data_IF_629594605670
#
_entry.id   IF_629594605670
#
_cell.length_a   1.000
_cell.length_b   1.000
_cell.length_c   1.000
_cell.angle_alpha   90.00
_cell.angle_beta   90.00
_cell.angle_gamma   90.00
#
_symmetry.space_group_name_H-M   'P 1'
#
loop_
_entity.id
_entity.type
_entity.pdbx_description
1 polymer ?
#
# COMPACT_ATOMS: atom_id res chain seq x y z
N UNK A 1 -4.96 -38.09 -20.49
CA UNK A 1 -5.23 -36.83 -20.78
C UNK A 1 -4.76 -36.11 -19.41
N UNK A 2 -3.38 -35.75 -19.15
CA UNK A 2 -2.70 -35.06 -18.36
C UNK A 2 -4.14 -34.32 -17.64
N UNK A 3 -3.76 -33.94 -16.09
CA UNK A 3 -4.90 -32.63 -15.56
C UNK A 3 -3.81 -31.58 -15.60
N UNK A 4 -4.67 -30.93 -16.26
CA UNK A 4 -3.77 -29.14 -16.57
C UNK A 4 -4.31 -28.17 -15.80
N UNK A 5 -3.94 -27.29 -15.42
CA UNK A 5 -3.89 -26.13 -14.22
C UNK A 5 -5.41 -26.18 -14.40
N UNK A 6 -6.15 -25.61 -13.04
CA UNK A 6 -7.36 -24.99 -13.21
C UNK A 6 -8.26 -24.69 -14.35
N UNK A 7 -8.64 -24.65 -14.82
CA UNK A 7 -9.15 -24.20 -16.19
C UNK A 7 -9.96 -22.37 -15.54
N UNK A 8 -9.88 -21.20 -15.87
CA UNK A 8 -9.99 -19.95 -15.47
C UNK A 8 -11.75 -19.53 -15.32
N UNK A 9 -12.56 -20.44 -15.70
CA UNK A 9 -13.59 -20.44 -14.67
C UNK A 9 -13.90 -21.19 -14.06
N UNK A 10 -12.96 -21.87 -13.37
CA UNK A 10 -12.86 -22.53 -11.92
C UNK A 10 -12.43 -21.62 -10.98
N UNK A 11 -11.45 -21.03 -11.83
CA UNK A 11 -10.40 -19.93 -10.48
C UNK A 11 -11.54 -18.64 -10.10
N UNK A 12 -11.99 -19.02 -8.57
CA UNK A 12 -13.37 -17.84 -8.05
C UNK A 12 -12.12 -16.76 -7.57
N UNK A 13 -12.19 -15.58 -7.80
CA UNK A 13 -12.35 -14.09 -7.26
C UNK A 13 -13.41 -13.60 -6.40
N UNK A 14 -13.09 -13.27 -5.42
CA UNK A 14 -13.79 -12.57 -4.22
C UNK A 14 -13.59 -11.24 -4.49
N UNK A 15 -14.03 -10.56 -4.28
CA UNK A 15 -13.93 -8.94 -4.52
C UNK A 15 -14.98 -8.43 -3.34
N UNK A 16 -14.61 -7.50 -2.48
CA UNK A 16 -14.86 -7.14 -1.48
C UNK A 16 -14.95 -5.62 -1.37
N UNK A 17 -15.75 -4.80 -0.52
CA UNK A 17 -16.28 -3.68 -0.52
C UNK A 17 -16.09 -2.55 -1.58
N UNK A 18 -16.65 -3.17 -2.66
CA UNK A 18 -16.70 -2.27 -3.90
C UNK A 18 -15.25 -1.47 -4.14
N UNK A 19 -14.63 -2.42 -4.35
CA UNK A 19 -13.28 -2.12 -5.56
C UNK A 19 -13.62 -1.81 -6.90
N UNK A 20 -13.29 -0.85 -7.44
CA UNK A 20 -13.47 -0.33 -8.41
C UNK A 20 -13.70 -0.98 -9.53
N UNK A 21 -14.50 -1.24 -10.80
CA UNK A 21 -15.09 -2.20 -11.65
C UNK A 21 -13.89 -2.08 -12.57
N UNK A 22 -13.44 -1.47 -12.85
CA UNK A 22 -12.14 -1.81 -13.83
C UNK A 22 -11.64 -2.96 -13.15
N UNK A 23 -11.22 -3.32 -11.75
CA UNK A 23 -10.82 -4.90 -11.51
C UNK A 23 -11.51 -5.65 -12.12
N UNK A 24 -12.60 -5.41 -11.99
CA UNK A 24 -13.56 -6.86 -12.77
C UNK A 24 -13.05 -6.80 -14.45
N UNK A 25 -13.29 -5.82 -14.64
CA UNK A 25 -13.15 -5.52 -16.41
C UNK A 25 -11.70 -6.50 -16.57
N UNK A 26 -10.65 -5.99 -15.68
CA UNK A 26 -9.33 -6.52 -16.34
C UNK A 26 -9.33 -8.30 -16.03
N UNK A 27 -10.11 -8.32 -14.68
CA UNK A 27 -10.18 -10.27 -14.61
C UNK A 27 -11.22 -10.62 -15.81
N UNK A 28 -11.96 -10.33 -16.59
CA UNK A 28 -12.63 -10.70 -17.56
C UNK A 28 -12.12 -10.61 -18.52
N UNK A 29 -11.17 -9.70 -19.02
CA UNK A 29 -10.55 -9.49 -20.24
C UNK A 29 -9.40 -10.54 -19.86
N UNK A 30 -8.72 -10.93 -19.23
CA UNK A 30 -7.74 -11.72 -19.05
C UNK A 30 -8.76 -13.20 -18.86
N UNK A 31 -10.33 -13.37 -19.21
CA UNK A 31 -10.59 -15.04 -19.46
C UNK A 31 -11.33 -15.25 -17.65
N UNK A 32 -11.20 -14.86 -16.71
CA UNK A 32 -11.55 -15.70 -15.69
C UNK A 32 -13.47 -15.32 -15.57
N UNK A 33 -13.92 -15.93 -15.53
CA UNK A 33 -15.43 -15.96 -15.56
C UNK A 33 -16.18 -15.65 -14.06
N UNK A 34 -15.38 -16.64 -12.93
CA UNK A 34 -15.81 -16.60 -11.73
C UNK A 34 -15.65 -15.83 -10.79
N UNK A 35 -16.40 -14.43 -10.66
CA UNK A 35 -15.90 -13.26 -10.09
C UNK A 35 -17.46 -13.03 -8.78
N UNK A 36 -17.12 -13.34 -7.98
CA UNK A 36 -17.87 -12.52 -6.49
C UNK A 36 -17.87 -11.39 -6.22
N UNK A 37 -18.61 -10.46 -6.55
CA UNK A 37 -18.71 -9.09 -6.48
C UNK A 37 -19.43 -8.53 -5.32
N UNK A 38 -18.89 -7.82 -3.80
CA UNK A 38 -19.65 -7.38 -3.13
C UNK A 38 -18.97 -6.41 -2.81
N UNK A 39 -20.08 -4.88 -2.68
CA UNK A 39 -19.67 -3.79 -2.44
C UNK A 39 -19.41 -3.02 -0.52
N UNK A 40 -19.69 -4.51 -0.01
CA UNK A 40 -19.19 -3.71 1.68
C UNK A 40 -18.01 -5.07 2.39
N UNK A 41 -17.78 -4.31 3.15
CA UNK A 41 -16.89 -5.56 3.96
C UNK A 41 -18.14 -6.80 4.19
N UNK A 42 -17.76 -8.08 4.77
CA UNK A 42 -18.53 -8.83 5.22
C UNK A 42 -18.55 -9.17 6.51
N UNK A 43 -19.55 -9.46 7.52
CA UNK A 43 -19.11 -10.17 8.70
C UNK A 43 -18.57 -11.51 8.80
N UNK A 44 -17.50 -11.50 9.99
CA UNK A 44 -16.61 -12.39 9.91
C UNK A 44 -16.96 -14.32 9.72
N UNK A 45 -17.86 -14.14 10.17
CA UNK A 45 -19.19 -15.56 10.06
C UNK A 45 -19.03 -15.96 8.49
N UNK A 46 -19.02 -14.96 7.78
CA UNK A 46 -19.99 -14.99 6.65
C UNK A 46 -18.29 -14.72 5.55
N UNK A 47 -17.50 -14.10 5.94
CA UNK A 47 -16.22 -13.90 5.34
C UNK A 47 -15.17 -15.24 5.61
N UNK A 48 -15.42 -16.05 6.26
CA UNK A 48 -15.15 -17.55 7.20
C UNK A 48 -15.83 -18.26 5.79
N UNK A 49 -16.65 -17.88 5.47
CA UNK A 49 -17.58 -19.31 4.67
C UNK A 49 -17.41 -19.10 3.30
N UNK A 50 -17.31 -17.23 2.72
CA UNK A 50 -16.84 -17.23 1.38
C UNK A 50 -15.24 -17.53 0.80
N UNK A 51 -14.20 -17.04 1.73
CA UNK A 51 -13.05 -17.51 1.81
C UNK A 51 -12.68 -18.28 1.39
N UNK A 52 -13.62 -19.43 2.26
CA UNK A 52 -13.22 -21.33 2.35
C UNK A 52 -12.79 -21.74 0.78
N UNK A 53 -13.83 -21.33 -0.17
CA UNK A 53 -13.47 -22.04 -1.74
C UNK A 53 -13.26 -20.52 -2.47
N UNK A 54 -12.90 -19.35 -2.39
CA UNK A 54 -11.95 -18.52 -2.63
C UNK A 54 -10.71 -18.66 -2.88
N UNK A 55 -9.93 -18.84 -4.81
CA UNK A 55 -8.46 -18.54 -4.86
C UNK A 55 -8.00 -17.57 -5.02
N UNK A 56 -8.63 -16.42 -4.96
CA UNK A 56 -8.46 -14.80 -4.66
C UNK A 56 -9.22 -14.40 -3.94
N UNK A 57 -9.00 -13.79 -3.15
CA UNK A 57 -9.37 -12.50 -2.74
C UNK A 57 -8.87 -10.82 -2.74
N UNK A 58 -9.86 -10.10 -3.10
CA UNK A 58 -9.57 -8.80 -3.03
C UNK A 58 -10.28 -7.85 -2.31
N UNK A 59 -9.07 -7.00 -1.10
CA UNK A 59 -10.24 -6.04 -0.48
C UNK A 59 -9.40 -4.67 -0.20
N UNK A 60 -10.40 -4.32 0.40
CA UNK A 60 -9.93 -2.63 0.76
C UNK A 60 -8.97 -2.23 2.14
N UNK A 61 -9.57 -1.80 2.90
CA UNK A 61 -8.67 -1.17 4.14
C UNK A 61 -10.04 -1.66 5.31
N UNK A 62 -10.95 -2.50 5.07
CA UNK A 62 -12.13 -2.52 6.22
C UNK A 62 -12.14 -4.32 6.67
N UNK A 63 -11.75 -5.18 5.81
CA UNK A 63 -11.70 -6.34 5.89
C UNK A 63 -10.24 -6.93 6.19
N UNK A 64 -10.49 -7.49 7.52
CA UNK A 64 -9.43 -8.00 8.45
C UNK A 64 -8.93 -9.43 8.24
N UNK A 65 -7.99 -9.63 7.21
CA UNK A 65 -7.53 -11.19 6.87
C UNK A 65 -6.17 -11.37 7.81
N UNK A 66 -6.91 -12.14 9.79
CA UNK A 66 -6.24 -12.40 10.56
C UNK A 66 -5.83 -13.51 10.04
N UNK A 67 -5.30 -14.37 11.05
CA UNK A 67 -4.09 -16.12 11.19
C UNK A 67 -5.70 -17.04 11.22
N UNK A 68 -6.76 -16.43 11.70
CA UNK A 68 -7.95 -17.48 11.78
C UNK A 68 -8.68 -17.35 10.55
N UNK A 69 -8.64 -16.33 9.95
CA UNK A 69 -9.37 -16.25 8.33
C UNK A 69 -8.47 -17.13 7.29
N UNK A 70 -7.08 -17.03 7.46
CA UNK A 70 -6.40 -18.14 6.62
C UNK A 70 -6.59 -19.22 6.91
N UNK A 71 -6.82 -19.98 8.12
CA UNK A 71 -7.18 -21.09 8.25
C UNK A 71 -8.55 -21.59 8.02
N UNK A 72 -9.35 -20.78 7.58
CA UNK A 72 -10.47 -20.96 6.63
C UNK A 72 -10.10 -21.01 5.27
N UNK A 73 -9.33 -20.09 4.79
CA UNK A 73 -9.06 -20.34 3.50
C UNK A 73 -8.12 -21.22 2.55
N UNK A 74 -8.50 -22.41 2.83
CA UNK A 74 -7.55 -23.78 2.20
C UNK A 74 -7.33 -23.42 0.73
N UNK A 75 -8.38 -23.05 0.08
CA UNK A 75 -7.65 -22.57 -1.77
C UNK A 75 -6.83 -21.23 -2.43
N UNK A 76 -7.11 -20.70 -1.37
CA UNK A 76 -6.84 -19.40 -1.43
C UNK A 76 -5.21 -19.07 -1.71
N UNK A 77 -4.88 -18.25 -3.10
CA UNK A 77 -3.20 -18.38 -3.65
C UNK A 77 -2.88 -16.88 -3.41
N UNK A 78 -3.72 -15.91 -3.96
CA UNK A 78 -3.28 -14.96 -3.37
C UNK A 78 -4.27 -13.91 -2.82
N UNK A 79 -3.66 -12.69 -2.24
CA UNK A 79 -4.70 -11.49 -1.85
C UNK A 79 -4.01 -10.08 -2.57
N UNK A 80 -5.03 -9.61 -3.06
CA UNK A 80 -4.91 -7.96 -3.53
C UNK A 80 -5.82 -6.90 -2.40
N UNK A 81 -4.70 -6.42 -2.37
CA UNK A 81 -4.99 -5.29 -1.14
C UNK A 81 -5.23 -4.02 -2.22
N UNK A 82 -6.36 -3.66 -2.43
CA UNK A 82 -7.02 -2.60 -3.26
C UNK A 82 -6.87 -0.57 -2.88
N UNK A 83 -5.39 -0.58 -2.00
CA UNK A 83 -5.36 0.40 -1.98
C UNK A 83 -3.30 0.18 -1.30
N UNK A 84 -2.95 1.18 -0.60
CA UNK A 84 -1.19 1.19 -0.28
C UNK A 84 -1.05 0.46 0.37
N UNK A 85 -1.91 0.52 1.74
CA UNK A 85 -1.41 -0.17 3.46
C UNK A 85 -2.23 -1.27 3.12
N UNK A 86 -1.35 -2.12 3.63
CA UNK A 86 -1.41 -3.74 4.00
C UNK A 86 -1.81 -4.09 5.47
N UNK A 87 -1.93 -3.70 6.60
CA UNK A 87 -2.20 -3.41 7.73
C UNK A 87 -3.35 -4.16 8.23
N UNK A 88 -4.20 -4.34 7.42
CA UNK A 88 -5.56 -5.38 7.35
C UNK A 88 -4.87 -6.38 6.84
N UNK A 89 -4.14 -7.20 6.69
CA UNK A 89 -3.74 -8.47 6.39
C UNK A 89 -2.36 -8.88 7.00
N UNK A 90 -2.29 -10.31 8.09
CA UNK A 90 -1.61 -10.71 8.64
C UNK A 90 -0.74 -11.41 7.65
N UNK A 91 0.28 -10.73 7.29
CA UNK A 91 1.28 -10.77 6.24
C UNK A 91 2.25 -12.06 6.73
N UNK A 92 2.31 -12.47 7.94
CA UNK A 92 3.29 -13.92 8.57
C UNK A 92 2.62 -14.98 7.92
N UNK A 93 1.13 -15.09 8.86
CA UNK A 93 0.33 -15.95 8.37
C UNK A 93 -0.17 -16.23 7.30
N UNK A 94 -0.61 -15.39 6.22
CA UNK A 94 -0.43 -15.32 5.00
C UNK A 94 0.81 -16.07 4.49
N UNK A 95 2.07 -15.73 4.67
CA UNK A 95 3.45 -16.20 4.15
C UNK A 95 3.94 -17.81 4.32
N UNK A 96 3.53 -18.11 5.81
CA UNK A 96 3.60 -19.54 6.15
C UNK A 96 2.34 -20.23 5.06
N UNK A 97 1.30 -19.99 4.64
CA UNK A 97 0.49 -20.74 3.78
C UNK A 97 0.43 -20.48 2.15
N UNK A 98 1.82 -19.64 2.26
CA UNK A 98 2.07 -19.69 1.31
C UNK A 98 1.30 -18.82 -0.29
N UNK A 99 0.72 -18.08 0.53
CA UNK A 99 -0.19 -16.79 -0.20
C UNK A 99 0.40 -15.67 -0.40
N UNK A 100 0.49 -15.01 -1.16
CA UNK A 100 1.17 -14.04 -1.73
C UNK A 100 0.05 -12.77 -1.81
N UNK A 101 0.50 -11.65 -1.53
CA UNK A 101 0.15 -10.19 -1.24
C UNK A 101 0.53 -9.01 -1.97
N UNK A 102 -0.30 -8.56 -2.79
CA UNK A 102 -0.35 -7.41 -3.61
C UNK A 102 -1.06 -6.33 -3.08
N UNK A 103 -0.64 -5.16 -3.58
CA UNK A 103 -1.03 -3.86 -3.20
C UNK A 103 -0.73 -2.96 -4.16
N UNK A 104 -1.60 -1.75 -4.57
CA UNK A 104 -1.12 -0.33 -5.07
C UNK A 104 -0.39 0.55 -4.42
N UNK A 105 0.72 0.51 -4.63
CA UNK A 105 1.58 1.60 -3.58
C UNK A 105 1.91 3.03 -4.27
N UNK A 106 1.40 2.85 -5.95
CA UNK A 106 2.03 4.20 -6.81
C UNK A 106 0.52 4.60 -7.31
N UNK A 107 -0.58 3.83 -7.12
CA UNK A 107 -1.51 4.64 -8.10
C UNK A 107 -2.11 5.73 -7.76
N UNK A 108 -2.04 6.29 -6.39
CA UNK A 108 -3.08 7.17 -5.74
C UNK A 108 -1.98 8.49 -5.61
N UNK A 109 -0.43 8.10 -5.89
CA UNK A 109 0.49 8.91 -5.69
C UNK A 109 -0.39 10.26 -6.20
N UNK A 110 -0.58 11.19 -7.08
CA UNK A 110 -0.94 12.07 -7.66
C UNK A 110 -2.06 12.46 -6.60
N UNK A 111 -3.23 11.88 -6.76
CA UNK A 111 -4.17 12.62 -5.28
C UNK A 111 -3.66 12.94 -3.91
N UNK A 112 -3.24 12.02 -3.45
CA UNK A 112 -2.44 12.77 -2.33
C UNK A 112 -1.22 14.26 -2.58
N UNK A 113 -0.70 13.98 -3.17
CA UNK A 113 0.45 15.41 -3.79
C UNK A 113 -0.82 16.44 -4.32
N UNK A 114 -1.56 16.48 -4.95
CA UNK A 114 -2.44 17.37 -4.92
C UNK A 114 -3.42 17.76 -3.97
N UNK A 115 -3.68 16.48 -2.86
CA UNK A 115 -4.63 17.37 -1.73
C UNK A 115 -3.51 18.13 -0.85
N UNK A 116 -2.61 17.69 -0.50
CA UNK A 116 -1.47 18.05 0.14
C UNK A 116 -1.29 19.43 0.08
N UNK A 117 -0.89 19.72 -1.39
CA UNK A 117 -0.60 20.72 -2.05
C UNK A 117 -1.79 21.89 -2.10
N UNK A 118 -3.28 21.71 -1.87
CA UNK A 118 -3.95 22.26 -1.95
C UNK A 118 -4.65 22.82 -0.53
N UNK A 119 -4.27 21.86 0.52
CA UNK A 119 -4.18 22.36 1.99
C UNK A 119 -3.07 23.08 2.43
N UNK A 120 -1.99 23.01 1.79
CA UNK A 120 -1.04 23.98 1.88
C UNK A 120 -1.55 25.50 1.68
N UNK A 121 -2.19 25.82 0.19
CA UNK A 121 -2.31 27.36 -0.07
C UNK A 121 -3.45 27.67 1.07
N UNK A 122 -4.67 26.59 1.00
CA UNK A 122 -6.08 27.35 2.02
C UNK A 122 -5.26 27.63 3.70
N UNK A 123 -4.30 26.50 3.81
CA UNK A 123 -3.82 27.04 5.31
C UNK A 123 -2.86 28.15 5.60
N UNK A 124 -2.19 28.51 4.44
CA UNK A 124 -1.33 29.93 4.38
C UNK A 124 -1.86 30.91 3.70
N UNK A 125 -3.36 30.83 3.74
CA UNK A 125 -4.53 31.97 3.36
C UNK A 125 -5.31 31.88 4.76
N UNK A 126 -4.95 31.23 5.27
CA UNK A 126 -6.11 30.77 6.69
C UNK A 126 -7.64 30.48 6.09
N UNK A 127 -7.90 30.00 5.10
CA UNK A 127 -8.96 30.03 4.57
C UNK A 127 -10.09 28.85 5.32
N UNK A 128 -9.43 28.02 5.70
CA UNK A 128 -10.61 27.08 7.33
C UNK A 128 -11.21 28.28 7.83
N UNK A 129 -10.61 28.97 8.40
CA UNK A 129 -11.18 29.32 9.62
C UNK A 129 -12.37 30.77 9.22
N UNK A 130 -12.14 31.25 7.89
CA UNK A 130 -12.17 32.62 7.20
C UNK A 130 -13.80 32.00 6.54
N UNK A 131 -13.65 30.78 6.00
CA UNK A 131 -14.74 29.96 5.24
C UNK A 131 -16.10 29.65 6.97
N UNK A 132 -15.46 29.05 7.99
CA UNK A 132 -16.57 28.36 8.79
C UNK A 132 -17.16 30.05 9.42
N UNK A 133 -16.21 30.97 9.87
CA UNK A 133 -16.95 32.77 10.34
C UNK A 133 -17.74 32.95 8.92
N UNK A 134 -17.98 32.90 7.51
CA UNK A 134 -18.69 33.10 6.66
C UNK A 134 -20.19 32.28 6.98
N UNK A 135 -20.09 31.14 7.24
CA UNK A 135 -20.93 30.23 7.06
C UNK A 135 -22.08 30.39 8.37
N UNK A 136 -20.74 31.38 9.52
CA UNK A 136 -21.80 31.47 10.40
C UNK A 136 -22.29 33.35 10.51
N UNK A 137 -22.28 33.58 9.29
CA UNK A 137 -22.65 35.16 9.23
C UNK A 137 -21.50 35.90 9.69
N UNK A 138 -20.16 35.69 10.43
CA UNK A 138 -19.35 36.67 10.31
C UNK A 138 -18.32 37.17 9.03
N UNK A 139 -17.47 37.97 8.99
CA UNK A 139 -16.66 38.63 8.00
C UNK A 139 -15.23 38.88 8.50
N UNK A 140 -14.46 38.00 7.79
CA UNK A 140 -13.26 38.13 8.03
C UNK A 140 -12.42 38.86 6.94
N UNK A 141 -12.34 40.37 6.77
CA UNK A 141 -11.47 40.50 5.57
C UNK A 141 -10.20 41.27 6.34
N UNK A 142 -9.09 40.31 6.32
CA UNK A 142 -7.98 40.76 6.63
C UNK A 142 -6.82 39.77 6.20
N UNK A 143 -5.64 41.19 5.54
CA UNK A 143 -4.20 39.79 5.23
C UNK A 143 -3.72 39.54 5.91
N UNK A 144 -3.77 39.83 7.83
CA UNK A 144 -2.99 39.41 8.92
C UNK A 144 -2.99 37.59 8.65
N UNK A 145 -2.05 37.04 8.62
CA UNK A 145 -1.52 35.77 8.61
C UNK A 145 -2.12 34.85 7.03
N UNK A 146 -2.03 35.92 6.33
CA UNK A 146 -2.59 35.54 4.79
C UNK A 146 -1.12 35.74 4.20
N UNK A 147 -0.57 34.19 3.65
CA UNK A 147 0.46 34.74 2.78
C UNK A 147 0.37 33.95 1.53
N UNK A 148 0.84 34.13 0.56
CA UNK A 148 1.16 33.76 -1.11
C UNK A 148 2.79 32.30 -0.67
N UNK A 149 1.66 31.55 -1.38
CA UNK A 149 2.96 29.94 -1.84
C UNK A 149 4.24 30.39 -2.52
N UNK A 150 4.22 31.00 -3.79
CA UNK A 150 5.27 31.58 -4.17
C UNK A 150 6.47 32.06 -2.79
N UNK A 151 7.82 31.43 -3.12
CA UNK A 151 8.61 31.95 -2.47
C UNK A 151 9.08 31.00 -1.14
N UNK A 152 7.70 30.51 -0.57
CA UNK A 152 7.56 30.00 0.60
C UNK A 152 8.97 28.18 0.43
N UNK A 153 8.85 28.16 1.98
CA UNK A 153 9.64 27.05 2.03
C UNK A 153 8.94 25.58 2.32
N UNK A 154 9.14 24.52 1.32
CA UNK A 154 8.66 22.92 2.02
C UNK A 154 9.44 22.11 2.34
N UNK A 155 9.21 21.71 3.38
CA UNK A 155 9.81 20.59 4.19
C UNK A 155 9.05 19.53 4.30
N UNK A 156 9.86 18.28 3.21
CA UNK A 156 9.77 17.16 2.86
C UNK A 156 10.04 15.88 4.02
N UNK A 157 9.29 15.03 4.63
CA UNK A 157 9.71 13.92 5.41
C UNK A 157 8.93 12.95 5.30
N UNK A 158 10.35 12.16 3.80
CA UNK A 158 9.51 11.00 3.19
C UNK A 158 9.84 11.29 1.87
N UNK A 159 11.08 10.95 1.24
CA UNK A 159 11.27 11.40 0.16
C UNK A 159 10.59 10.11 -0.87
N UNK A 160 9.80 9.23 -1.28
CA UNK A 160 9.19 8.51 -1.57
C UNK A 160 8.41 9.08 -3.14
N UNK A 161 7.51 7.70 -3.69
CA UNK A 161 6.88 8.22 -5.03
C UNK A 161 5.75 9.43 -4.67
N UNK A 162 5.30 9.61 -3.90
CA UNK A 162 4.13 11.29 -3.49
C UNK A 162 5.34 12.25 -3.20
N UNK A 163 6.01 11.98 -2.19
CA UNK A 163 7.16 13.15 -1.33
C UNK A 163 7.95 13.64 -2.97
N UNK A 164 8.50 12.95 -3.79
CA UNK A 164 9.04 13.65 -5.09
C UNK A 164 7.75 13.87 -6.22
N UNK A 165 6.33 13.04 -6.51
CA UNK A 165 5.75 13.97 -7.28
C UNK A 165 5.38 15.08 -6.67
N UNK A 166 4.74 15.35 -5.50
CA UNK A 166 4.71 16.52 -4.21
C UNK A 166 6.06 17.91 -4.91
N UNK A 167 7.10 17.15 -4.65
CA UNK A 167 8.31 18.45 -4.88
C UNK A 167 8.21 18.69 -6.04
N UNK A 168 7.85 18.53 -7.18
CA UNK A 168 7.41 18.88 -8.63
C UNK A 168 6.58 19.42 -8.77
N UNK A 169 5.47 19.25 -8.26
CA UNK A 169 4.18 20.42 -8.16
C UNK A 169 4.08 21.24 -7.85
N UNK A 170 5.10 21.67 -6.53
CA UNK A 170 5.25 22.84 -5.46
C UNK A 170 6.64 23.64 -6.19
N UNK A 171 7.40 23.04 -6.80
CA UNK A 171 8.63 23.60 -7.89
C UNK A 171 7.70 24.59 -8.66
N UNK A 172 6.48 24.16 -9.37
CA UNK A 172 6.23 24.55 -10.23
C UNK A 172 5.03 25.88 -9.99
N UNK A 173 4.60 25.76 -8.39
CA UNK A 173 4.27 27.12 -7.85
C UNK A 173 5.11 28.04 -7.26
N UNK A 174 6.49 28.13 -7.55
CA UNK A 174 7.39 28.74 -7.36
C UNK A 174 7.96 28.36 -5.53
N UNK A 175 7.20 27.34 -4.92
CA UNK A 175 8.15 26.87 -3.74
C UNK A 175 9.47 26.41 -4.00
N UNK A 176 10.53 26.69 -2.82
CA UNK A 176 11.34 25.86 -2.07
C UNK A 176 11.66 24.57 -1.56
N UNK A 177 12.03 23.66 -2.20
CA UNK A 177 11.78 22.47 -1.62
C UNK A 177 12.87 21.70 -0.80
N UNK A 178 12.74 21.36 0.34
CA UNK A 178 14.12 20.45 1.12
C UNK A 178 12.91 18.94 1.61
N UNK A 179 14.21 18.22 1.60
CA UNK A 179 13.69 16.68 2.33
C UNK A 179 14.20 15.87 2.86
N UNK A 180 13.84 15.39 3.80
CA UNK A 180 14.78 14.18 4.29
C UNK A 180 14.11 13.15 3.86
N UNK A 181 15.10 11.97 4.24
CA UNK A 181 14.55 11.11 3.88
C UNK A 181 16.11 9.67 4.40
N UNK A 182 15.59 8.51 4.97
CA UNK A 182 16.71 7.62 5.51
C UNK A 182 17.53 7.06 4.74
N UNK A 183 17.38 7.28 3.16
CA UNK A 183 17.97 6.52 2.02
C UNK A 183 18.75 8.38 1.38
N UNK A 184 19.58 7.88 0.77
CA UNK A 184 19.81 8.69 -0.39
C UNK A 184 18.96 8.70 -1.51
N UNK A 185 18.17 10.21 -1.95
CA UNK A 185 17.45 10.19 -3.22
C UNK A 185 18.06 11.01 -3.95
N UNK A 186 17.39 10.67 -5.19
CA UNK A 186 17.77 11.51 -6.49
C UNK A 186 16.67 12.95 -5.85
N UNK A 187 17.44 13.88 -6.11
CA UNK A 187 16.77 14.93 -6.47
C UNK A 187 15.95 15.37 -7.41
N UNK A 188 14.66 15.63 -7.07
CA UNK A 188 14.24 16.19 -8.71
C UNK A 188 13.50 18.03 -8.84
N UNK A 189 14.13 18.45 -9.73
CA UNK A 189 13.70 19.78 -9.69
C UNK A 189 14.62 20.91 -8.61
N UNK A 190 14.00 21.47 -7.82
CA UNK A 190 14.97 22.22 -7.21
C UNK A 190 14.95 21.47 -5.40
N UNK A 191 14.69 20.36 -5.08
CA UNK A 191 14.53 19.71 -4.46
C UNK A 191 16.19 19.51 -3.48
N UNK A 192 16.02 20.14 -2.13
CA UNK A 192 17.47 19.21 -1.49
C UNK A 192 16.94 18.63 -0.79
N UNK A 193 18.01 17.55 -0.71
CA UNK A 193 18.41 16.66 0.45
C UNK A 193 19.10 17.21 1.50
N UNK A 194 18.63 17.10 2.78
CA UNK A 194 19.34 17.86 3.98
C UNK A 194 19.67 16.52 4.89
N UNK A 195 20.51 17.02 5.94
CA UNK A 195 21.03 15.34 6.25
C UNK A 195 20.15 15.11 7.87
N UNK A 196 19.65 16.09 8.27
CA UNK A 196 18.76 15.83 9.32
C UNK A 196 16.93 15.98 9.42
N UNK A 197 16.25 15.15 10.17
CA UNK A 197 14.90 15.57 10.04
C UNK A 197 14.80 16.65 10.96
N UNK A 198 15.43 17.47 11.35
CA UNK A 198 15.61 18.45 12.25
C UNK A 198 15.48 19.88 11.41
N UNK A 199 16.29 19.64 10.35
CA UNK A 199 16.64 20.49 9.49
C UNK A 199 15.37 21.22 8.39
N UNK A 200 14.20 20.36 7.99
CA UNK A 200 13.17 20.65 7.04
C UNK A 200 12.51 21.13 8.14
N UNK A 201 12.37 20.69 9.49
CA UNK A 201 11.61 20.83 10.55
C UNK A 201 11.24 22.61 10.68
N UNK A 202 13.07 23.06 10.66
CA UNK A 202 13.00 24.48 11.57
C UNK A 202 13.24 25.57 10.15
N UNK A 203 13.84 24.94 9.09
CA UNK A 203 13.54 26.04 8.08
C UNK A 203 12.17 26.44 6.89
N UNK A 204 11.12 25.13 7.10
CA UNK A 204 10.21 25.40 6.21
C UNK A 204 9.15 25.91 6.83
N UNK A 205 8.22 26.77 5.97
CA UNK A 205 7.02 27.69 5.92
C UNK A 205 5.65 26.52 6.20
N UNK A 206 6.11 25.30 5.38
CA UNK A 206 5.05 24.14 5.64
C UNK A 206 5.78 22.54 5.79
N UNK A 207 5.69 21.93 6.52
CA UNK A 207 6.16 20.52 6.72
C UNK A 207 5.46 19.93 7.02
N UNK A 208 5.21 18.42 5.66
CA UNK A 208 4.50 17.76 5.83
C UNK A 208 5.24 16.18 5.54
N UNK A 209 4.55 15.07 5.90
CA UNK A 209 4.59 13.89 5.82
C UNK A 209 4.58 13.08 5.42
N UNK A 210 5.20 11.93 4.56
CA UNK A 210 4.90 10.83 3.71
C UNK A 210 5.55 9.89 3.71
N UNK A 211 6.21 9.32 5.21
CA UNK A 211 6.62 7.96 5.72
C UNK A 211 5.57 6.80 5.67
N UNK A 212 6.43 5.96 5.34
CA UNK A 212 5.19 4.28 5.61
C UNK A 212 5.12 4.18 7.60
N UNK A 213 4.21 3.42 8.34
CA UNK A 213 3.79 2.88 9.69
C UNK A 213 4.86 1.81 9.57
N UNK A 214 5.89 1.80 10.77
CA UNK A 214 7.30 1.10 10.84
C UNK A 214 7.04 1.67 12.45
N UNK A 215 8.09 1.19 13.11
CA UNK A 215 8.48 0.92 14.29
C UNK A 215 9.09 2.28 14.87
N UNK A 216 9.86 2.43 13.52
CA UNK A 216 10.57 4.05 13.79
C UNK A 216 10.01 4.89 13.32
N UNK A 217 9.19 5.05 12.69
CA UNK A 217 8.16 6.36 12.31
C UNK A 217 7.20 6.67 13.14
N UNK A 218 7.00 5.47 14.08
CA UNK A 218 5.19 5.76 15.09
C UNK A 218 6.01 6.70 16.37
N UNK A 219 5.27 7.56 16.65
CA UNK A 219 5.14 8.69 17.01
C UNK A 219 6.46 9.68 16.92
N UNK A 220 6.97 9.20 15.76
CA UNK A 220 8.05 10.46 15.16
C UNK A 220 8.46 11.82 15.31
N UNK A 221 6.67 12.38 14.80
CA UNK A 221 6.72 13.58 15.31
C UNK A 221 6.18 13.69 16.53
N UNK A 222 6.57 14.17 17.49
CA UNK A 222 5.99 14.38 19.00
C UNK A 222 6.21 15.85 19.47
N UNK A 223 5.67 16.23 20.76
CA UNK A 223 5.94 17.69 20.96
C UNK A 223 7.28 18.42 20.62
N UNK A 224 8.64 17.83 20.92
CA UNK A 224 9.76 17.92 20.62
C UNK A 224 10.53 18.45 19.01
N UNK A 225 9.57 17.38 17.99
CA UNK A 225 9.48 17.62 16.80
C UNK A 225 8.76 18.85 16.03
N UNK A 226 7.32 18.78 16.95
CA UNK A 226 6.45 20.13 16.90
C UNK A 226 6.98 21.52 17.20
N UNK A 227 7.40 21.24 17.94
CA UNK A 227 8.23 23.06 18.67
C UNK A 227 9.79 22.95 17.80
N UNK A 228 10.56 22.00 17.12
CA UNK A 228 11.01 21.99 16.35
C UNK A 228 10.94 22.98 14.93
N UNK A 229 9.67 22.66 14.94
CA UNK A 229 8.56 23.55 13.40
C UNK A 229 8.86 25.08 13.58
N UNK A 230 9.56 25.89 12.53
CA UNK A 230 9.56 27.22 12.38
C UNK A 230 8.16 27.60 13.16
N UNK A 231 8.07 28.98 14.35
CA UNK A 231 7.28 29.41 14.72
C UNK A 231 6.60 29.91 13.58
N UNK A 232 4.89 29.85 13.41
CA UNK A 232 4.36 30.42 12.73
C UNK A 232 4.23 29.13 11.37
N UNK A 233 5.01 28.17 11.57
CA UNK A 233 5.10 26.79 10.16
C UNK A 233 3.50 26.13 10.10
N UNK A 234 3.40 25.43 9.32
CA UNK A 234 2.33 24.21 9.04
C UNK A 234 2.75 22.89 9.11
N UNK A 235 1.83 21.90 9.71
CA UNK A 235 2.25 20.77 9.76
C UNK A 235 1.14 20.00 9.33
N UNK A 236 1.42 19.16 7.96
CA UNK A 236 0.63 17.95 7.40
C UNK A 236 0.78 16.67 7.32
N UNK A 237 0.15 16.00 7.96
CA UNK A 237 -0.07 14.59 7.69
C UNK A 237 -1.21 13.77 6.81
N UNK A 238 -0.81 13.44 5.55
CA UNK A 238 -1.30 12.48 4.91
C UNK A 238 -1.13 11.25 5.07
N UNK A 239 -0.16 10.83 6.13
CA UNK A 239 0.62 9.79 5.24
C UNK A 239 0.29 8.54 6.66
N UNK A 240 0.87 8.55 7.81
CA UNK A 240 0.01 7.46 8.77
C UNK A 240 -0.42 8.76 9.90
N UNK A 241 -1.50 7.85 10.82
CA UNK A 241 -1.88 8.50 12.23
C UNK A 241 -1.15 8.16 13.02
N UNK A 242 -0.28 7.55 13.33
CA UNK A 242 0.54 7.26 14.41
C UNK A 242 1.88 7.59 14.51
N UNK A 243 2.31 8.57 12.96
CA UNK A 243 3.39 9.30 12.98
C UNK A 243 3.87 10.63 14.15
N UNK A 244 2.23 11.02 13.93
CA UNK A 244 2.08 12.43 15.06
C UNK A 244 1.21 12.63 16.27
N UNK A 245 1.84 12.87 17.13
CA UNK A 245 1.38 13.33 18.90
C UNK A 245 0.12 14.13 18.35
N UNK A 246 -1.20 13.84 18.17
CA UNK A 246 -1.84 14.80 18.16
C UNK A 246 -2.47 16.11 19.04
N UNK A 247 -2.39 15.27 20.44
CA UNK A 247 -2.45 15.87 21.89
C UNK A 247 -1.30 17.35 21.33
N UNK A 248 -0.42 16.85 21.62
CA UNK A 248 1.01 18.26 20.93
C UNK A 248 0.80 18.62 20.03
N UNK A 249 0.68 18.08 19.06
CA UNK A 249 0.21 19.28 17.72
C UNK A 249 -1.08 20.10 18.02
N UNK A 250 -2.42 19.76 18.82
CA UNK A 250 -3.35 20.66 19.47
C UNK A 250 -2.87 21.82 20.25
N UNK A 251 -1.98 21.58 21.27
CA UNK A 251 -1.39 22.29 22.21
C UNK A 251 -0.44 23.03 21.29
N UNK A 252 0.28 23.12 20.28
CA UNK A 252 0.95 23.68 19.89
C UNK A 252 -0.09 24.64 18.11
N UNK A 253 -0.95 24.40 18.39
CA UNK A 253 -1.61 25.40 17.47
C UNK A 253 -2.83 26.78 18.33
N UNK A 254 -3.01 25.97 19.63
CA UNK A 254 -3.70 26.30 20.41
C UNK A 254 -2.81 27.46 21.05
N UNK A 255 -1.48 27.57 20.97
CA UNK A 255 -0.24 28.34 21.89
C UNK A 255 0.35 29.37 20.56
N UNK A 256 -0.98 29.22 19.15
CA UNK A 256 0.39 29.47 18.21
C UNK A 256 1.55 29.21 17.85
N UNK A 257 2.14 28.59 17.90
CA UNK A 257 3.53 28.32 17.61
C UNK A 257 3.41 27.76 16.21
N UNK A 258 2.38 26.93 15.93
CA UNK A 258 1.83 26.17 14.50
C UNK A 258 0.49 27.81 14.21
N UNK A 259 0.61 27.85 13.16
CA UNK A 259 -0.60 28.73 12.50
C UNK A 259 -1.74 28.15 11.80
N UNK A 260 -1.61 26.75 12.06
CA UNK A 260 -2.46 25.73 11.34
C UNK A 260 -2.00 24.42 10.91
N UNK A 261 -2.92 23.37 10.47
CA UNK A 261 -2.58 22.25 10.52
C UNK A 261 -3.76 21.14 9.14
N UNK A 262 -3.26 20.78 8.79
CA UNK A 262 -4.11 19.16 7.90
C UNK A 262 -3.61 18.23 8.40
N UNK A 263 -4.57 17.44 9.00
CA UNK A 263 -4.63 16.04 9.27
C UNK A 263 -5.56 14.66 8.55
N UNK A 264 -5.41 14.09 7.76
CA UNK A 264 -5.90 13.39 6.84
C UNK A 264 -6.12 12.15 7.83
N UNK A 265 -5.84 11.68 8.29
CA UNK A 265 -5.22 10.11 9.15
C UNK A 265 -4.97 10.26 10.15
N UNK A 266 -5.84 9.12 11.22
CA UNK A 266 -5.72 9.21 12.75
C UNK A 266 -5.40 7.96 13.14
N UNK A 267 -4.64 8.28 14.34
CA UNK A 267 -4.17 6.97 15.22
C UNK A 267 -5.25 5.93 15.29
N UNK A 268 -6.54 6.40 15.74
CA UNK A 268 -8.07 5.88 15.73
C UNK A 268 -9.02 6.55 14.28
N UNK A 269 -9.38 5.70 13.45
CA UNK A 269 -10.40 5.95 12.51
C UNK A 269 -11.66 5.32 12.80
N UNK A 270 -12.50 5.75 12.29
CA UNK A 270 -14.09 5.71 12.29
C UNK A 270 -14.36 4.02 11.68
N UNK A 271 -14.80 2.75 12.40
CA UNK A 271 -14.94 2.02 11.30
C UNK A 271 -15.88 1.73 10.26
N UNK A 272 -16.95 2.99 10.18
CA UNK A 272 -18.25 3.42 9.64
C UNK A 272 -17.78 4.68 9.49
N UNK A 273 -18.96 5.08 8.60
CA UNK A 273 -19.18 6.42 8.39
C UNK A 273 -20.72 6.99 9.42
N UNK A 274 -21.27 5.82 10.31
CA UNK A 274 -22.25 6.15 11.71
C UNK A 274 -21.00 6.15 12.73
N UNK A 275 -20.00 5.93 12.78
CA UNK A 275 -19.03 5.94 14.24
C UNK A 275 -18.94 7.63 14.32
N UNK A 276 -19.26 8.16 15.58
CA UNK A 276 -18.44 9.25 15.93
C UNK A 276 -17.00 9.31 15.98
N UNK A 277 -15.93 10.67 15.13
CA UNK A 277 -15.25 10.72 15.37
C UNK A 277 -14.76 11.70 16.62
N UNK A 278 -13.55 11.45 16.91
CA UNK A 278 -13.01 11.82 18.11
C UNK A 278 -11.41 12.17 17.85
N UNK A 279 -11.33 13.58 17.90
CA UNK A 279 -9.93 14.37 17.74
C UNK A 279 -9.60 15.38 18.58
N UNK A 280 -8.45 15.02 19.08
CA UNK A 280 -8.09 16.57 20.12
C UNK A 280 -7.86 17.89 18.98
N UNK A 281 -8.40 17.63 17.73
CA UNK A 281 -8.05 19.12 16.93
C UNK A 281 -9.39 19.41 16.64
N UNK A 282 -10.37 18.85 17.07
CA UNK A 282 -11.69 19.55 16.14
C UNK A 282 -12.10 20.52 17.33
N UNK A 283 -12.34 21.53 16.27
CA UNK A 283 -12.83 22.94 16.54
C UNK A 283 -12.09 23.63 16.43
N UNK A 284 -10.58 23.36 16.34
CA UNK A 284 -9.70 24.49 16.24
C UNK A 284 -10.14 24.95 15.06
N UNK A 285 -9.51 26.29 15.10
CA UNK A 285 -9.66 27.16 14.21
C UNK A 285 -8.44 26.87 12.98
N UNK A 286 -8.24 27.38 11.69
CA UNK A 286 -7.58 26.53 10.46
C UNK A 286 -6.64 25.42 11.14
N UNK A 287 -7.42 24.91 11.09
CA UNK A 287 -7.00 23.15 10.75
C UNK A 287 -8.35 22.61 10.08
N UNK A 288 -7.72 22.00 9.12
CA UNK A 288 -8.18 20.78 7.99
C UNK A 288 -8.36 18.91 8.39
N UNK A 289 -9.54 18.67 8.88
CA UNK A 289 -9.61 17.73 9.31
C UNK A 289 -10.49 16.37 7.83
N UNK A 290 -9.96 15.60 7.63
CA UNK A 290 -10.32 14.77 6.45
C UNK A 290 -10.11 13.45 6.77
N UNK A 291 -11.16 12.49 6.36
CA UNK A 291 -11.79 11.20 6.45
C UNK A 291 -11.34 10.09 5.86
N UNK A 292 -9.59 10.29 5.92
CA UNK A 292 -8.48 9.68 4.98
C UNK A 292 -8.83 9.60 3.75
N UNK A 293 -8.87 10.48 2.84
CA UNK A 293 -9.49 10.49 1.58
C UNK A 293 -7.93 10.85 0.77
N UNK A 294 -7.19 11.08 0.75
CA UNK A 294 -5.74 11.36 0.43
C UNK A 294 -5.89 10.40 -0.64
N UNK A 295 -6.37 9.75 -1.29
CA UNK A 295 -6.40 8.29 -2.46
C UNK A 295 -7.44 8.29 -2.88
N UNK A 296 -8.63 8.79 -2.72
CA UNK A 296 -10.27 8.51 -2.90
C UNK A 296 -10.75 9.62 -3.86
N UNK A 297 -10.02 9.48 -4.64
CA UNK A 297 -10.04 10.10 -6.39
C UNK A 297 -10.65 9.04 -6.80
N UNK A 298 -11.86 9.34 -7.86
CA UNK A 298 -12.10 8.21 -9.26
C UNK A 298 -10.75 7.96 -9.97
N UNK A 299 -9.96 8.73 -10.40
CA UNK A 299 -8.80 8.03 -10.95
C UNK A 299 -8.35 7.22 -10.39
N UNK A 300 -8.02 6.98 -9.37
CA UNK A 300 -7.01 6.90 -7.77
C UNK A 300 -7.81 5.36 -8.13
N UNK A 301 -8.84 5.27 -7.48
CA UNK A 301 -9.69 4.24 -7.59
C UNK A 301 -9.48 3.60 -8.48
N UNK A 302 -9.39 4.21 -10.11
CA UNK A 302 -9.70 3.55 -11.06
C UNK A 302 -8.52 2.40 -11.32
N UNK A 303 -7.41 3.33 -10.75
CA UNK A 303 -6.19 3.08 -11.18
C UNK A 303 -5.31 1.90 -10.56
N UNK A 304 -5.85 1.75 -8.99
CA UNK A 304 -5.99 0.83 -8.05
C UNK A 304 -6.39 -0.65 -8.43
N UNK A 305 -8.00 -0.39 -9.34
CA UNK A 305 -8.21 -1.61 -9.61
C UNK A 305 -7.70 -2.30 -10.72
N UNK A 306 -7.05 -1.39 -11.82
CA UNK A 306 -6.33 -1.76 -12.85
C UNK A 306 -4.82 -2.57 -11.97
N UNK A 307 -3.89 -1.59 -11.36
CA UNK A 307 -2.73 -2.15 -11.34
C UNK A 307 -2.90 -3.52 -10.31
N UNK A 308 -3.64 -3.71 -8.88
CA UNK A 308 -3.75 -4.65 -7.91
C UNK A 308 -4.60 -6.08 -9.12
N UNK A 309 -5.14 -5.69 -10.11
CA UNK A 309 -5.90 -6.74 -10.66
C UNK A 309 -4.89 -7.39 -11.89
N UNK A 310 -4.02 -6.79 -12.46
CA UNK A 310 -2.86 -6.99 -13.39
C UNK A 310 -1.58 -7.76 -12.67
N UNK A 311 -1.66 -7.33 -11.27
CA UNK A 311 -0.44 -8.26 -11.01
C UNK A 311 -1.13 -9.59 -10.36
N UNK A 312 -2.52 -9.69 -9.71
CA UNK A 312 -3.57 -11.17 -9.58
C UNK A 312 -3.48 -12.21 -10.98
N UNK A 313 -3.59 -11.23 -12.40
CA UNK A 313 -3.73 -11.98 -13.04
C UNK A 313 -2.02 -12.59 -13.80
N UNK A 314 -1.41 -12.21 -13.33
CA UNK A 314 0.15 -12.18 -13.65
C UNK A 314 0.60 -13.37 -12.86
N UNK A 315 0.32 -13.00 -11.70
CA UNK A 315 0.08 -14.36 -10.83
C UNK A 315 0.08 -15.61 -10.71
N UNK A 316 -1.67 -15.46 -11.13
CA UNK A 316 -2.50 -16.60 -11.57
C UNK A 316 -2.09 -17.15 -13.01
N UNK A 317 -1.49 -16.48 -13.89
CA UNK A 317 -1.03 -17.15 -14.90
C UNK A 317 0.08 -17.14 -15.40
N UNK A 318 1.17 -16.66 -14.93
CA UNK A 318 2.72 -16.99 -14.90
C UNK A 318 3.38 -16.86 -13.77
N UNK A 319 3.25 -16.70 -12.61
CA UNK A 319 3.83 -17.39 -11.24
C UNK A 319 4.32 -15.67 -10.62
N UNK A 320 4.15 -14.50 -11.40
CA UNK A 320 5.27 -13.60 -11.56
C UNK A 320 4.88 -12.66 -10.41
N UNK A 321 5.37 -12.54 -8.71
CA UNK A 321 5.35 -12.17 -7.92
C UNK A 321 6.20 -10.48 -7.59
N UNK A 322 6.61 -9.90 -8.52
CA UNK A 322 6.84 -8.60 -8.41
C UNK A 322 5.70 -7.75 -8.23
N UNK A 323 6.30 -7.45 -7.12
CA UNK A 323 5.10 -5.96 -6.19
C UNK A 323 4.70 -6.98 -4.96
N UNK A 324 5.11 -8.18 -4.98
CA UNK A 324 4.40 -8.92 -3.73
C UNK A 324 4.93 -8.09 -2.23
N UNK A 325 4.16 -8.01 -1.18
CA UNK A 325 4.90 -7.63 -0.36
C UNK A 325 5.43 -8.37 0.82
N UNK A 326 5.04 -9.69 0.70
CA UNK A 326 5.51 -10.75 1.68
C UNK A 326 6.01 -11.49 0.79
N UNK A 327 6.39 -12.27 -0.18
CA UNK A 327 7.21 -13.24 -1.36
C UNK A 327 8.34 -11.93 -1.65
N UNK A 328 9.48 -12.94 -1.29
CA UNK A 328 10.77 -12.32 -2.90
C UNK A 328 9.85 -12.25 -4.27
N UNK A 329 10.56 -11.07 -4.87
CA UNK A 329 9.92 -10.33 -6.19
C UNK A 329 10.85 -11.22 -7.46
N UNK A 330 9.99 -11.83 -7.86
CA UNK A 330 10.47 -12.72 -9.33
C UNK A 330 9.59 -12.53 -10.18
N UNK A 331 10.26 -11.75 -11.96
CA UNK A 331 9.77 -11.73 -12.79
C UNK A 331 10.00 -12.47 -13.57
N UNK A 332 8.86 -13.22 -14.29
CA UNK A 332 9.11 -14.25 -15.06
C UNK A 332 8.58 -14.15 -16.49
N UNK A 333 9.04 -14.97 -17.62
CA UNK A 333 9.09 -14.75 -18.57
C UNK A 333 7.61 -15.65 -19.22
N UNK A 334 6.80 -15.12 -20.30
CA UNK A 334 5.99 -16.23 -21.04
C UNK A 334 6.60 -17.45 -20.90
N UNK A 335 5.81 -18.77 -20.82
CA UNK A 335 6.51 -20.36 -20.78
C UNK A 335 5.45 -20.94 -22.40
N UNK A 336 5.40 -20.46 -23.40
CA UNK A 336 4.98 -21.24 -24.55
C UNK A 336 5.14 -22.52 -24.20
N UNK A 337 4.06 -23.79 -24.52
CA UNK A 337 4.44 -25.02 -24.74
C UNK A 337 5.31 -25.76 -23.26
N UNK A 338 5.25 -25.30 -22.20
CA UNK A 338 5.72 -25.91 -21.51
C UNK A 338 4.98 -25.25 -20.01
N UNK A 339 5.42 -26.60 -18.89
CA UNK A 339 4.30 -26.99 -17.80
C UNK A 339 5.38 -25.91 -16.87
N UNK A 340 4.63 -24.60 -16.00
CA UNK A 340 5.84 -24.10 -15.00
C UNK A 340 5.56 -24.52 -13.49
N UNK A 341 6.40 -25.20 -12.73
CA UNK A 341 6.14 -25.82 -11.28
C UNK A 341 6.52 -24.57 -10.84
N UNK A 342 5.78 -23.65 -9.60
CA UNK A 342 5.80 -22.40 -8.39
C UNK A 342 6.17 -23.52 -7.46
N UNK A 343 7.15 -23.31 -6.22
CA UNK A 343 7.59 -24.15 -5.40
C UNK A 343 7.83 -22.96 -4.32
N UNK A 344 7.14 -23.03 -3.39
CA UNK A 344 6.86 -21.90 -1.98
C UNK A 344 7.88 -22.69 -1.25
N UNK A 345 9.13 -22.49 -0.63
CA UNK A 345 10.01 -23.18 1.03
C UNK A 345 10.09 -22.54 1.68
N UNK A 346 10.55 -23.03 2.88
CA UNK A 346 11.11 -22.37 3.92
C UNK A 346 12.79 -21.82 3.66
N UNK A 347 13.25 -20.95 3.45
CA UNK A 347 14.68 -20.61 3.27
C UNK A 347 15.66 -20.96 4.44
N UNK A 348 15.81 -22.65 4.03
CA UNK A 348 17.13 -23.19 4.99
C UNK A 348 17.62 -24.19 4.15
N UNK A 349 18.72 -24.26 4.65
CA UNK A 349 20.21 -24.84 3.64
C UNK A 349 19.32 -26.23 3.41
N UNK A 350 20.25 -27.12 2.10
CA UNK A 350 19.68 -28.20 1.83
C UNK A 350 18.16 -27.96 0.59
N UNK A 351 17.19 -27.22 0.43
CA UNK A 351 15.98 -27.27 -0.25
C UNK A 351 16.34 -27.38 -1.56
N UNK A 352 16.84 -26.26 -2.11
CA UNK A 352 17.53 -26.34 -3.44
C UNK A 352 18.12 -27.72 -3.72
N UNK A 353 19.31 -28.27 -3.35
CA UNK A 353 19.79 -29.59 -3.65
C UNK A 353 18.33 -30.75 -3.78
N UNK A 354 18.00 -30.72 -2.81
CA UNK A 354 16.73 -31.41 -2.97
C UNK A 354 15.63 -31.52 -4.01
N UNK A 355 15.56 -30.13 -4.34
CA UNK A 355 14.34 -30.02 -5.80
C UNK A 355 14.98 -30.41 -6.82
N UNK A 356 16.38 -30.03 -7.08
CA UNK A 356 16.79 -30.62 -8.41
C UNK A 356 17.68 -31.50 -8.25
N UNK A 357 17.60 -32.41 -7.02
CA UNK A 357 17.40 -34.23 -7.15
C UNK A 357 16.11 -34.68 -7.53
N UNK A 358 15.04 -34.12 -7.16
CA UNK A 358 13.93 -34.36 -7.57
C UNK A 358 14.04 -34.90 -9.32
N UNK A 359 14.71 -33.47 -10.14
CA UNK A 359 14.69 -34.09 -11.41
C UNK A 359 15.55 -35.01 -11.66
N UNK A 360 16.70 -34.52 -11.47
CA UNK A 360 18.00 -35.45 -11.88
C UNK A 360 17.82 -36.86 -11.54
N UNK A 361 17.07 -37.62 -10.58
CA UNK A 361 16.87 -38.73 -10.81
C UNK A 361 15.41 -39.23 -11.31
N UNK A 362 14.66 -38.79 -11.71
CA UNK A 362 13.77 -38.92 -12.46
C UNK A 362 13.80 -38.53 -14.19
N UNK A 363 14.93 -38.36 -14.22
CA UNK A 363 15.22 -37.99 -15.43
C UNK A 363 14.99 -36.70 -16.66
N UNK A 364 14.29 -35.92 -16.06
CA UNK A 364 13.14 -34.58 -16.07
C UNK A 364 14.79 -33.46 -16.61
N UNK A 365 14.64 -33.04 -17.64
CA UNK A 365 14.87 -31.66 -18.17
C UNK A 365 14.71 -30.71 -17.47
N UNK A 366 15.25 -29.59 -17.35
CA UNK A 366 15.19 -28.09 -16.64
C UNK A 366 15.07 -27.11 -17.76
N UNK A 367 14.21 -26.56 -18.12
CA UNK A 367 14.23 -25.92 -19.55
C UNK A 367 14.44 -24.74 -18.93
N UNK A 368 13.89 -23.84 -17.81
CA UNK A 368 14.26 -22.57 -17.39
C UNK A 368 14.23 -22.71 -15.50
N UNK A 369 14.75 -22.39 -14.85
CA UNK A 369 14.85 -22.14 -13.58
C UNK A 369 15.08 -20.65 -12.59
N UNK A 370 14.22 -19.85 -12.31
CA UNK A 370 13.98 -19.00 -11.78
C UNK A 370 14.18 -19.14 -9.50
N UNK A 371 14.93 -18.68 -9.43
CA UNK A 371 15.05 -18.17 -7.66
C UNK A 371 15.55 -16.67 -7.36
N UNK A 372 14.13 -16.13 -6.12
CA UNK A 372 14.41 -15.91 -5.33
C UNK A 372 14.37 -16.16 -3.97
N UNK A 373 15.05 -15.82 -3.06
CA UNK A 373 15.03 -15.77 -1.67
C UNK A 373 14.87 -14.68 -0.61
N UNK A 374 14.30 -14.42 0.00
CA UNK A 374 14.41 -13.56 1.63
C UNK A 374 14.58 -14.27 2.61
N UNK A 375 14.87 -13.61 4.12
CA UNK A 375 15.25 -14.17 5.14
C UNK A 375 14.44 -15.25 5.59
N UNK A 376 13.20 -15.19 5.29
CA UNK A 376 12.36 -17.04 5.56
C UNK A 376 11.85 -17.63 4.56
N UNK A 377 11.87 -17.13 3.38
CA UNK A 377 11.20 -18.04 2.09
C UNK A 377 11.96 -17.74 1.01
N UNK A 378 12.17 -19.04 0.58
CA UNK A 378 11.92 -19.12 -1.01
C UNK A 378 11.45 -19.32 -2.11
N UNK A 379 11.35 -18.83 -3.15
CA UNK A 379 10.05 -18.63 -4.25
C UNK A 379 10.81 -19.36 -5.15
N UNK A 380 10.83 -20.51 -6.03
CA UNK A 380 11.60 -21.18 -7.07
C UNK A 380 10.45 -21.79 -8.21
N UNK A 381 10.65 -20.97 -9.38
CA UNK A 381 9.97 -21.10 -10.35
C UNK A 381 10.65 -22.03 -11.48
N UNK A 382 10.35 -23.29 -12.10
CA UNK A 382 10.85 -24.58 -12.52
C UNK A 382 9.88 -24.48 -13.83
N UNK A 383 10.67 -24.42 -15.44
CA UNK A 383 9.65 -24.72 -16.15
C UNK A 383 10.30 -25.96 -17.02
N UNK A 384 9.20 -27.09 -17.38
CA UNK A 384 9.49 -28.71 -18.03
C UNK A 384 8.72 -29.02 -18.66
N UNK A 385 8.73 -29.84 -19.48
CA UNK A 385 8.39 -30.57 -20.56
C UNK A 385 6.76 -31.26 -20.14
N UNK A 386 6.02 -31.00 -20.68
CA UNK A 386 4.34 -31.43 -19.99
C UNK A 386 3.91 -32.78 -19.32
N UNK A 387 5.14 -33.86 -20.34
CA UNK A 387 4.39 -34.59 -19.51
C UNK A 387 5.42 -35.05 -18.42
N UNK A 388 6.36 -34.51 -17.77
CA UNK A 388 6.87 -34.67 -16.61
C UNK A 388 6.07 -33.94 -15.27
N UNK A 389 5.10 -33.19 -15.52
CA UNK A 389 4.55 -31.98 -14.47
C UNK A 389 4.01 -32.61 -13.59
N UNK A 390 3.29 -33.65 -13.50
CA UNK A 390 2.57 -33.97 -11.97
C UNK A 390 3.28 -34.94 -11.57
N UNK A 391 4.45 -35.85 -11.93
CA UNK A 391 5.49 -36.59 -11.29
C UNK A 391 6.06 -35.09 -10.07
N UNK A 392 6.58 -34.59 -11.05
CA UNK A 392 7.27 -33.51 -10.44
C UNK A 392 6.93 -32.51 -9.16
N UNK A 393 5.41 -32.09 -9.54
CA UNK A 393 4.91 -31.60 -8.58
C UNK A 393 4.50 -32.80 -7.46
N UNK A 394 4.36 -34.20 -8.06
CA UNK A 394 4.18 -35.15 -6.20
C UNK A 394 5.10 -34.83 -5.75
N UNK A 395 6.40 -35.30 -6.21
CA UNK A 395 7.90 -35.36 -5.51
C UNK A 395 7.90 -33.85 -4.63
N UNK A 396 7.84 -33.02 -5.22
CA UNK A 396 8.65 -31.36 -4.60
C UNK A 396 7.55 -31.12 -3.55
N UNK A 397 6.03 -31.52 -3.71
CA UNK A 397 5.15 -31.37 -2.20
C UNK A 397 5.82 -31.87 -1.02
N UNK A 398 6.79 -33.22 -1.06
CA UNK A 398 7.04 -34.39 0.21
C UNK A 398 8.42 -33.56 0.04
N UNK A 399 9.13 -32.66 -0.44
CA UNK A 399 10.74 -32.03 0.43
C UNK A 399 10.60 -31.34 1.22
N UNK A 400 10.98 -31.88 2.56
CA UNK A 400 11.42 -31.02 3.82
C UNK A 400 11.53 -29.29 3.40
N UNK A 401 10.57 -28.71 4.00
CA UNK A 401 10.45 -27.54 4.18
C UNK A 401 9.63 -26.70 3.07
N UNK A 402 8.45 -27.33 2.10
CA UNK A 402 8.29 -27.47 1.27
C UNK A 402 6.57 -26.25 1.79
N UNK A 403 6.28 -25.06 1.85
CA UNK A 403 4.99 -24.40 1.98
C UNK A 403 4.03 -24.95 1.25
N UNK A 404 4.26 -24.24 -0.08
CA UNK A 404 3.14 -24.67 -1.11
C UNK A 404 4.06 -24.73 -2.55
N UNK A 405 3.29 -26.08 -3.45
CA UNK A 405 3.49 -25.98 -4.76
C UNK A 405 2.48 -25.95 -5.90
N UNK A 406 2.44 -25.21 -7.18
CA UNK A 406 1.46 -25.20 -8.00
C UNK A 406 2.16 -25.31 -9.15
N UNK A 407 1.09 -26.05 -10.07
CA UNK A 407 1.31 -26.37 -11.76
C UNK A 407 1.00 -25.22 -12.53
N UNK A 408 1.51 -24.64 -13.38
CA UNK A 408 0.76 -23.76 -14.22
C UNK A 408 0.98 -24.03 -15.64
N UNK A 409 0.30 -23.98 -16.46
CA UNK A 409 0.17 -24.46 -18.04
C UNK A 409 0.10 -23.61 -19.55
#
# INVERSE_FOLDING_TARGET
MSKTSLDKSKIKFLLLEGVHPSAVDVLKAAGYTSIEYITSSLPEAQLKEKIADAHFIGIRSRTQLTEEIFDHAKKLVAVGCFCIGTNQVDLNAARERGIAVFNAPYSNTRSVAELVLAEAILLLRGIPEKNASCHRGGWIKSAANSFEIRGKKLGIVGYGSIGTQLSVLAEGLGMQVFFYDTLTKLPLGNATQVASLTEPLGMSDIVTLHVPETAETQWMIGEKEIRAIKKGGILINAARGTVVELDALADAIKDKHLIGAAIDVFPVEPRSNDDIFESPLRGLDNVILTPHIGGSTAEAQANIGLEVSEKLVKYSDNGTSVSSVNFPEVALPAHPGKHRLLHIHQNIPGVMMEINKVFAENGINISGQFLQTNEKVGYVVIDVDAEYSDLAQEKLQHINGTIRSRVLF
#
